data_IF_757684916918
#
_entry.id   IF_757684916918
#
_cell.length_a   1.000
_cell.length_b   1.000
_cell.length_c   1.000
_cell.angle_alpha   90.00
_cell.angle_beta   90.00
_cell.angle_gamma   90.00
#
_symmetry.space_group_name_H-M   'P 1'
#
loop_
_entity.id
_entity.type
_entity.pdbx_description
1 polymer ?
#
# COMPACT_ATOMS: atom_id res chain seq x y z
N UNK A 1 3.81 -20.41 27.55
CA UNK A 1 3.46 -20.18 26.38
C UNK A 1 4.45 -19.39 25.93
N UNK A 2 5.39 -19.91 24.65
CA UNK A 2 6.49 -19.47 23.77
C UNK A 2 5.87 -18.31 23.39
N UNK A 3 6.91 -17.34 23.03
CA UNK A 3 6.51 -15.94 21.76
C UNK A 3 5.85 -16.52 20.55
N UNK A 4 6.56 -17.55 19.99
CA UNK A 4 6.70 -18.42 18.41
C UNK A 4 5.16 -18.50 18.70
N UNK A 5 4.26 -19.06 19.45
CA UNK A 5 3.39 -19.74 19.45
C UNK A 5 2.12 -18.57 19.53
N UNK A 6 2.70 -17.70 19.75
CA UNK A 6 1.15 -16.27 19.93
C UNK A 6 0.82 -15.75 18.23
N UNK A 7 -0.53 -15.34 18.07
CA UNK A 7 -0.96 -15.14 16.95
C UNK A 7 -0.18 -14.23 16.23
N UNK A 8 0.17 -12.57 17.36
CA UNK A 8 0.40 -11.72 16.83
C UNK A 8 2.31 -11.73 16.31
N UNK A 9 3.00 -13.08 16.96
CA UNK A 9 3.97 -12.92 16.43
C UNK A 9 3.95 -14.06 15.11
N UNK A 10 2.97 -14.51 14.53
CA UNK A 10 3.02 -14.86 13.40
C UNK A 10 2.35 -14.35 12.35
N UNK A 11 1.80 -13.25 12.80
CA UNK A 11 1.18 -12.22 11.86
C UNK A 11 2.39 -11.20 11.40
N UNK A 12 3.03 -11.01 12.82
CA UNK A 12 4.62 -10.07 12.07
C UNK A 12 5.26 -11.07 11.32
N UNK A 13 5.93 -12.26 11.66
CA UNK A 13 6.60 -13.07 10.62
C UNK A 13 6.03 -12.90 9.51
N UNK A 14 5.20 -13.42 9.19
CA UNK A 14 3.92 -13.72 7.90
C UNK A 14 4.28 -12.46 7.06
N UNK A 15 3.72 -11.17 7.56
CA UNK A 15 3.79 -10.06 6.77
C UNK A 15 5.67 -9.20 6.37
N UNK A 16 6.16 -9.52 7.38
CA UNK A 16 7.59 -9.24 7.27
C UNK A 16 8.21 -10.07 5.91
N UNK A 17 7.84 -11.89 5.99
CA UNK A 17 8.11 -12.16 4.84
C UNK A 17 7.28 -11.73 3.40
N UNK A 18 6.38 -11.66 3.45
CA UNK A 18 5.65 -10.68 2.25
C UNK A 18 5.83 -9.45 2.06
N UNK A 19 6.58 -8.43 2.82
CA UNK A 19 7.37 -7.59 2.45
C UNK A 19 8.86 -7.73 2.04
N UNK A 20 9.55 -8.90 2.55
CA UNK A 20 10.71 -8.80 2.18
C UNK A 20 10.48 -9.60 0.50
N UNK A 21 9.60 -10.04 0.04
CA UNK A 21 8.97 -10.96 -1.21
C UNK A 21 8.80 -9.87 -2.43
N UNK A 22 8.25 -8.50 -1.39
CA UNK A 22 7.21 -7.33 -2.57
C UNK A 22 8.80 -6.27 -2.92
N UNK A 23 9.47 -6.31 -2.08
CA UNK A 23 10.98 -5.29 -2.13
C UNK A 23 11.83 -6.40 -3.16
N UNK A 24 12.09 -7.04 -3.03
CA UNK A 24 12.48 -8.18 -4.52
C UNK A 24 12.34 -7.87 -5.38
N UNK A 25 10.84 -8.30 -5.54
CA UNK A 25 10.12 -7.64 -6.58
C UNK A 25 10.09 -6.21 -7.36
N UNK A 26 10.41 -5.01 -6.56
CA UNK A 26 10.44 -3.68 -7.11
C UNK A 26 11.77 -3.59 -7.45
N UNK A 27 11.70 -2.64 -8.58
CA UNK A 27 12.73 -1.95 -9.31
C UNK A 27 13.72 -1.24 -8.21
N UNK A 28 14.96 -1.35 -8.40
CA UNK A 28 16.43 -1.19 -7.63
C UNK A 28 16.12 0.48 -7.15
N UNK A 29 15.70 1.10 -8.18
CA UNK A 29 15.37 2.66 -7.93
C UNK A 29 14.12 3.24 -6.50
N UNK A 30 13.84 2.35 -6.23
CA UNK A 30 13.02 1.94 -4.88
C UNK A 30 13.50 2.00 -3.92
N UNK A 31 14.76 1.02 -4.07
CA UNK A 31 15.48 0.47 -2.95
C UNK A 31 15.72 0.80 -1.55
N UNK A 32 15.76 2.39 -1.34
CA UNK A 32 16.09 2.67 0.03
C UNK A 32 15.18 2.34 1.11
N UNK A 33 14.16 3.02 0.91
CA UNK A 33 13.41 2.08 1.87
C UNK A 33 11.70 1.28 1.01
N UNK A 34 12.53 -0.19 1.51
CA UNK A 34 11.00 -1.19 0.90
C UNK A 34 9.79 -1.44 1.07
N UNK A 35 9.68 -0.76 3.31
CA UNK A 35 8.35 -0.63 3.11
C UNK A 35 7.91 0.47 2.74
N UNK A 36 8.16 1.94 2.37
CA UNK A 36 7.54 2.75 1.90
C UNK A 36 6.83 2.49 0.44
N UNK A 37 7.42 1.94 -0.62
CA UNK A 37 7.09 1.86 -2.01
C UNK A 37 6.06 0.90 -1.95
N UNK A 38 5.63 -0.21 -0.83
CA UNK A 38 5.05 -0.99 -0.82
C UNK A 38 3.32 -0.64 -0.43
N UNK A 39 3.66 0.48 0.97
CA UNK A 39 2.39 0.89 1.17
C UNK A 39 2.13 1.84 0.44
N UNK A 40 2.49 2.36 -0.41
CA UNK A 40 2.18 3.48 -1.19
C UNK A 40 1.60 2.40 -2.50
N UNK A 41 1.53 1.14 -3.11
CA UNK A 41 1.22 0.44 -3.91
C UNK A 41 -0.17 0.27 -2.88
N UNK A 42 -0.46 -0.15 -1.75
CA UNK A 42 -1.36 -0.42 -1.56
C UNK A 42 -2.74 0.40 -1.62
N UNK A 43 -2.07 2.32 -1.13
CA UNK A 43 -3.13 3.47 -1.09
C UNK A 43 -3.18 3.56 -2.40
N UNK A 44 -2.77 3.17 -3.19
CA UNK A 44 -3.02 3.55 -4.99
C UNK A 44 -3.87 2.84 -5.12
N UNK A 45 -3.60 1.10 -4.70
CA UNK A 45 -5.05 -0.26 -4.90
C UNK A 45 -6.38 0.32 -4.61
N UNK A 46 -5.96 1.18 -2.87
CA UNK A 46 -7.36 1.53 -2.59
C UNK A 46 -7.90 2.62 -3.31
N UNK A 47 -7.03 3.45 -3.45
CA UNK A 47 -7.93 4.55 -4.57
C UNK A 47 -8.21 4.63 -6.05
N UNK A 48 -8.04 3.48 -6.49
CA UNK A 48 -8.42 2.97 -7.93
C UNK A 48 -9.70 2.26 -7.36
N UNK A 49 -9.56 1.50 -6.49
CA UNK A 49 -11.14 0.45 -6.50
C UNK A 49 -12.16 1.32 -5.55
N UNK A 50 -12.03 2.98 -5.55
CA UNK A 50 -13.21 3.68 -4.51
C UNK A 50 -13.18 5.25 -5.40
N UNK A 51 -12.62 4.93 -6.91
CA UNK A 51 -12.25 5.94 -7.74
C UNK A 51 -13.73 7.07 -7.47
N UNK A 52 -15.02 6.19 -7.74
CA UNK A 52 -16.02 6.89 -7.26
C UNK A 52 -16.41 7.86 -6.00
N UNK A 53 -15.70 7.43 -5.34
CA UNK A 53 -15.87 8.29 -4.13
C UNK A 53 -14.67 9.62 -3.65
N UNK A 54 -15.25 10.20 -2.53
CA UNK A 54 -14.24 10.75 -2.19
C UNK A 54 -13.02 10.27 -0.77
N UNK A 55 -12.39 10.50 -1.19
CA UNK A 55 -10.95 9.86 0.10
C UNK A 55 -10.27 10.45 0.21
N UNK A 56 -10.27 10.93 1.39
CA UNK A 56 -8.94 11.48 2.15
C UNK A 56 -8.04 10.78 2.65
N UNK A 57 -7.45 11.96 3.34
CA UNK A 57 -5.92 11.33 4.22
C UNK A 57 -6.59 10.63 5.86
N UNK A 58 -7.51 10.70 5.92
CA UNK A 58 -8.73 10.29 6.98
C UNK A 58 -8.70 8.71 6.80
N UNK A 59 -9.12 8.82 5.73
CA UNK A 59 -9.86 7.24 5.04
C UNK A 59 -8.69 6.50 5.37
N UNK A 60 -7.67 6.89 4.80
CA UNK A 60 -6.44 6.14 4.59
C UNK A 60 -5.72 5.61 5.71
N UNK A 61 -5.72 6.79 7.10
CA UNK A 61 -5.43 6.52 8.27
C UNK A 61 -6.32 5.29 8.94
N UNK A 62 -7.70 5.19 8.89
CA UNK A 62 -8.56 4.68 9.11
C UNK A 62 -8.65 2.87 8.68
N UNK A 63 -8.09 2.69 7.87
CA UNK A 63 -8.02 1.81 6.52
C UNK A 63 -7.18 1.07 6.46
N UNK A 64 -5.81 1.48 6.87
CA UNK A 64 -4.31 0.57 7.28
C UNK A 64 -3.74 0.44 8.50
N UNK A 65 -4.73 1.68 9.26
CA UNK A 65 -4.08 1.43 10.58
C UNK A 65 -3.15 2.00 10.73
N UNK A 66 -2.66 3.32 9.86
CA UNK A 66 -1.00 3.76 10.30
C UNK A 66 -1.18 5.00 10.72
N UNK A 67 -0.20 5.64 11.48
CA UNK A 67 -0.42 7.53 11.78
C UNK A 67 -0.28 8.19 10.88
N UNK A 68 -1.01 9.44 11.10
CA UNK A 68 -1.73 10.16 10.96
C UNK A 68 -0.50 10.81 9.86
N UNK A 69 1.24 10.97 10.81
CA UNK A 69 2.10 11.21 10.14
C UNK A 69 2.69 10.93 9.03
N UNK A 70 2.93 9.43 8.99
CA UNK A 70 2.99 8.70 8.09
C UNK A 70 2.14 8.79 7.29
N UNK A 71 1.06 8.67 6.95
CA UNK A 71 0.42 9.04 5.77
C UNK A 71 0.49 10.39 4.94
N UNK A 72 0.74 11.43 5.75
CA UNK A 72 1.09 12.77 5.21
C UNK A 72 2.25 12.52 4.66
N UNK A 73 3.33 11.81 4.97
CA UNK A 73 4.33 11.71 4.75
C UNK A 73 4.79 10.66 3.08
N UNK A 74 3.55 9.41 3.29
CA UNK A 74 3.12 8.93 2.00
C UNK A 74 2.71 9.62 0.63
N UNK A 75 1.60 10.50 1.26
CA UNK A 75 0.91 11.37 0.61
C UNK A 75 2.05 12.45 -0.42
N UNK A 76 2.47 12.96 0.40
CA UNK A 76 3.12 14.18 -0.04
C UNK A 76 4.36 13.69 -1.03
N UNK A 77 4.98 12.28 -1.23
CA UNK A 77 6.18 11.66 -1.73
C UNK A 77 5.05 11.37 -3.14
N UNK A 78 3.84 10.55 -2.91
CA UNK A 78 3.40 10.21 -4.29
C UNK A 78 2.90 11.67 -4.74
N UNK A 79 2.50 12.02 -3.99
CA UNK A 79 2.44 13.57 -4.85
C UNK A 79 3.49 14.43 -5.90
N UNK A 80 4.77 14.59 -5.42
CA UNK A 80 5.97 14.88 -5.91
C UNK A 80 6.24 13.80 -6.83
N UNK A 81 5.68 12.65 -6.64
CA UNK A 81 6.39 11.68 -7.69
C UNK A 81 4.97 11.82 -9.16
N UNK A 82 4.44 12.38 -8.87
CA UNK A 82 3.09 12.58 -9.73
C UNK A 82 1.98 11.33 -10.20
N UNK A 83 2.11 10.39 -8.58
CA UNK A 83 1.07 9.35 -8.99
C UNK A 83 -0.07 9.78 -7.98
N UNK A 84 -0.42 10.83 -7.58
CA UNK A 84 -1.53 11.42 -7.11
C UNK A 84 -1.52 12.65 -6.99
N UNK A 85 -3.07 13.64 -6.79
CA UNK A 85 -3.06 14.53 -6.61
C UNK A 85 -4.13 15.22 -4.53
N UNK A 86 -3.97 15.92 -4.61
CA UNK A 86 -4.78 16.65 -3.92
C UNK A 86 -5.74 17.62 -3.96
N UNK A 87 -6.89 17.43 -4.41
CA UNK A 87 -7.75 18.54 -4.81
C UNK A 87 -9.18 18.60 -3.78
N UNK A 88 -9.37 20.41 -3.84
CA UNK A 88 -10.00 20.54 -2.62
C UNK A 88 -11.27 20.43 -3.29
N UNK A 89 -12.20 20.37 -2.54
CA UNK A 89 -13.66 19.72 -2.75
C UNK A 89 -14.14 20.94 -2.69
N UNK A 90 -15.19 21.62 -2.91
CA UNK A 90 -16.04 22.76 -3.80
C UNK A 90 -17.18 23.03 -2.48
N UNK A 91 -17.47 22.03 -1.28
CA UNK A 91 -18.01 22.73 -0.22
C UNK A 91 -16.77 23.00 1.02
N UNK A 92 -16.01 22.67 0.56
CA UNK A 92 -14.19 22.91 1.88
C UNK A 92 -13.25 22.83 1.32
N UNK A 93 -12.85 24.27 1.14
CA UNK A 93 -11.60 24.05 0.03
C UNK A 93 -10.53 23.70 0.81
N UNK A 94 -11.07 23.63 2.56
CA UNK A 94 -9.53 22.99 3.40
C UNK A 94 -9.38 21.38 3.26
N UNK A 95 -10.35 20.77 2.90
CA UNK A 95 -10.52 19.63 2.49
C UNK A 95 -10.13 18.94 1.29
N UNK A 96 -8.66 18.16 1.18
CA UNK A 96 -8.16 17.63 -0.31
C UNK A 96 -8.56 16.05 -0.24
N UNK A 97 -9.30 15.91 -1.15
CA UNK A 97 -9.66 14.58 -1.63
C UNK A 97 -8.56 14.22 -2.50
N UNK A 98 -7.81 12.98 -2.39
CA UNK A 98 -6.82 12.36 -2.77
C UNK A 98 -7.73 11.73 -4.67
N UNK A 99 -6.73 11.97 -5.71
CA UNK A 99 -6.98 11.53 -6.83
C UNK A 99 -5.73 10.98 -7.19
N UNK A 100 -5.96 9.53 -7.55
CA UNK A 100 -5.22 9.28 -8.38
C UNK A 100 -5.07 9.32 -9.97
N UNK A 101 -4.32 9.66 -10.46
CA UNK A 101 -3.09 10.16 -11.57
C UNK A 101 -3.07 8.96 -12.33
N UNK A 102 -2.93 9.21 -14.23
CA UNK A 102 -2.54 8.47 -14.95
C UNK A 102 -1.52 7.60 -14.62
N UNK A 103 -0.23 8.32 -14.32
CA UNK A 103 1.08 7.53 -13.87
C UNK A 103 1.13 6.62 -12.38
N UNK A 104 -0.27 7.04 -11.56
CA UNK A 104 0.13 6.25 -10.24
C UNK A 104 -0.96 4.98 -10.73
N UNK A 105 -1.97 4.99 -11.66
CA UNK A 105 -2.37 3.69 -12.03
C UNK A 105 -1.50 2.76 -12.73
N UNK A 106 -0.74 3.34 -13.35
CA UNK A 106 0.08 2.49 -14.42
C UNK A 106 1.01 1.54 -13.56
N UNK A 107 1.69 2.68 -12.14
CA UNK A 107 2.71 1.99 -11.08
C UNK A 107 1.08 0.80 -10.35
N UNK A 108 -0.04 1.14 -9.82
CA UNK A 108 -0.51 0.31 -9.23
C UNK A 108 -0.83 -1.10 -10.43
N UNK A 109 -0.97 -1.32 -11.32
CA UNK A 109 -0.76 -2.17 -12.32
C UNK A 109 0.33 -3.03 -12.07
N UNK A 110 1.12 -2.58 -12.07
CA UNK A 110 2.38 -3.51 -11.92
C UNK A 110 2.13 -4.21 -10.70
N UNK A 111 2.56 -3.23 -9.68
CA UNK A 111 2.33 -3.34 -8.24
C UNK A 111 1.40 -4.97 -8.02
N UNK A 112 0.33 -4.78 -8.97
CA UNK A 112 -0.85 -5.90 -8.24
C UNK A 112 -0.13 -6.88 -9.56
N UNK A 113 0.83 -6.91 -10.40
CA UNK A 113 1.29 -7.93 -11.00
C UNK A 113 1.99 -8.90 -10.08
N UNK A 114 2.92 -7.72 -9.05
CA UNK A 114 3.89 -8.23 -8.62
C UNK A 114 3.37 -9.26 -7.04
N UNK A 115 1.96 -8.60 -6.98
CA UNK A 115 1.23 -9.22 -5.64
C UNK A 115 0.61 -10.31 -6.00
N UNK A 116 0.55 -10.66 -7.58
CA UNK A 116 -0.21 -12.04 -7.53
C UNK A 116 0.70 -12.88 -7.85
N UNK A 117 1.83 -12.50 -8.17
CA UNK A 117 3.00 -13.61 -7.89
C UNK A 117 3.19 -14.12 -6.77
N UNK A 118 3.24 -13.18 -5.76
CA UNK A 118 3.50 -13.29 -4.31
C UNK A 118 2.72 -14.53 -3.87
N UNK A 119 1.15 -14.06 -4.19
CA UNK A 119 0.02 -14.45 -3.87
C UNK A 119 0.55 -16.17 -4.18
N UNK A 120 0.88 -16.38 -5.53
CA UNK A 120 0.84 -17.46 -6.04
C UNK A 120 2.02 -18.61 -5.61
N UNK A 121 3.19 -17.76 -5.00
CA UNK A 121 4.28 -18.22 -4.46
C UNK A 121 3.90 -18.75 -3.18
N UNK A 122 3.37 -18.04 -2.21
CA UNK A 122 2.34 -18.34 -1.10
C UNK A 122 1.53 -19.48 -1.45
N UNK A 123 0.43 -19.61 -2.22
CA UNK A 123 -0.09 -20.46 -2.31
C UNK A 123 0.65 -22.06 -2.58
N UNK A 124 1.44 -22.17 -3.04
CA UNK A 124 2.46 -23.06 -3.52
C UNK A 124 3.57 -23.83 -2.21
N UNK A 125 3.68 -22.47 -1.33
CA UNK A 125 4.38 -22.91 -0.14
C UNK A 125 3.66 -23.73 1.02
N UNK A 126 2.47 -23.34 0.67
CA UNK A 126 1.35 -24.40 1.51
C UNK A 126 0.54 -25.21 0.73
N UNK A 127 0.14 -26.41 1.53
CA UNK A 127 0.00 -27.73 1.01
C UNK A 127 -1.18 -27.47 1.48
N UNK A 128 -2.38 -28.69 0.16
CA UNK A 128 -3.26 -28.66 0.39
C UNK A 128 -3.96 -29.25 1.68
N UNK A 129 -3.33 -30.06 1.99
CA UNK A 129 -4.52 -30.44 3.37
C UNK A 129 -3.94 -29.33 4.59
N UNK A 130 -3.58 -28.68 4.19
CA UNK A 130 -3.56 -27.10 5.22
C UNK A 130 -4.88 -26.59 5.20
#
# INVERSE_FOLDING_TARGET
MKREDTIGFNIRSIDNMLMRKAMAMSDEESGKNGMMPVMQGWIMGYLYDHKEEEIFQRDIEAQFYIARSTVTCLVKQMEQKGYIARVAVKRDCRLKRLCLLEKGEEIHKRFLQNIEKVEEEIREGVSEEE
#
